data_IF_900539531918
#
_entry.id   IF_900539531918
#
_cell.length_a   1.000
_cell.length_b   1.000
_cell.length_c   1.000
_cell.angle_alpha   90.00
_cell.angle_beta   90.00
_cell.angle_gamma   90.00
#
_symmetry.space_group_name_H-M   'P 1'
#
loop_
_entity.id
_entity.type
_entity.pdbx_description
1 polymer ?
#
# COMPACT_ATOMS: atom_id res chain seq x y z
N UNK A 1 -15.42 18.66 14.18
CA UNK A 1 -14.19 17.79 13.32
C UNK A 1 -12.72 17.78 13.81
N UNK A 2 -12.18 17.01 14.61
CA UNK A 2 -11.13 17.09 14.91
C UNK A 2 -10.29 17.15 13.83
N UNK A 3 -9.12 17.62 13.69
CA UNK A 3 -8.27 17.96 12.73
C UNK A 3 -7.12 16.87 13.21
N UNK A 4 -6.97 15.33 12.21
CA UNK A 4 -6.35 14.52 12.49
C UNK A 4 -4.87 14.74 12.03
N UNK A 5 -3.87 14.83 13.01
CA UNK A 5 -2.71 15.21 12.65
C UNK A 5 -2.00 14.14 12.13
N UNK A 6 -1.99 14.22 10.68
CA UNK A 6 -1.44 13.22 9.69
C UNK A 6 -0.09 12.50 10.70
N UNK A 7 0.91 13.52 10.76
CA UNK A 7 2.12 13.20 11.34
C UNK A 7 2.06 12.69 12.58
N UNK A 8 0.97 12.71 13.30
CA UNK A 8 0.90 11.95 14.81
C UNK A 8 0.57 10.83 14.74
N UNK A 9 -0.13 10.07 13.28
CA UNK A 9 -0.81 9.10 12.59
C UNK A 9 0.61 7.87 12.20
N UNK A 10 1.66 8.67 12.10
CA UNK A 10 2.46 7.68 11.05
C UNK A 10 3.91 7.53 11.88
N UNK A 11 3.87 7.27 13.48
CA UNK A 11 4.91 7.26 14.07
C UNK A 11 6.19 5.88 13.99
N UNK A 12 5.53 4.90 12.80
CA UNK A 12 6.74 3.92 12.77
C UNK A 12 6.97 3.65 10.91
N UNK A 13 5.94 3.60 10.66
CA UNK A 13 5.73 3.17 9.09
C UNK A 13 4.54 3.41 8.37
N UNK A 14 4.45 3.66 6.84
CA UNK A 14 3.25 4.00 6.15
C UNK A 14 3.62 2.78 5.04
N UNK A 15 2.66 1.69 4.87
CA UNK A 15 2.32 0.86 3.90
C UNK A 15 1.43 1.47 2.83
N UNK A 16 1.78 0.83 1.33
CA UNK A 16 1.24 1.04 0.49
C UNK A 16 1.20 -0.40 -0.21
N UNK A 17 -0.46 -0.57 -0.90
CA UNK A 17 -0.43 -1.79 -1.37
C UNK A 17 -1.37 -1.08 -2.94
N UNK A 18 -0.70 -1.63 -3.43
CA UNK A 18 -1.29 -1.87 -5.11
C UNK A 18 -1.30 -2.72 -5.72
N UNK A 19 -2.38 -3.01 -6.63
CA UNK A 19 -3.53 -4.15 -7.34
C UNK A 19 -3.63 -4.02 -8.57
N UNK A 20 -3.37 -4.63 -9.91
CA UNK A 20 -4.28 -4.95 -10.95
C UNK A 20 -4.62 -6.27 -11.28
N UNK A 21 -5.93 -6.18 -11.57
CA UNK A 21 -6.71 -7.72 -11.94
C UNK A 21 -5.66 -8.55 -12.91
N UNK A 22 -5.36 -7.94 -13.77
CA UNK A 22 -4.84 -8.25 -15.38
C UNK A 22 -3.87 -7.81 -15.42
N UNK A 23 -2.58 -8.61 -16.49
CA UNK A 23 -1.33 -7.54 -16.96
C UNK A 23 -1.68 -6.51 -17.89
N UNK A 24 -2.48 -6.63 -18.52
CA UNK A 24 -2.79 -5.69 -19.02
C UNK A 24 -2.79 -4.25 -18.70
N UNK A 25 -3.32 -4.12 -17.35
CA UNK A 25 -3.24 -2.65 -16.49
C UNK A 25 -2.49 -2.17 -16.05
N UNK A 26 -2.33 -0.72 -15.74
CA UNK A 26 -1.21 -0.56 -15.59
C UNK A 26 -0.96 -0.21 -13.71
N UNK A 27 0.03 -1.23 -13.59
CA UNK A 27 0.39 -0.94 -12.03
C UNK A 27 1.70 0.02 -12.06
N UNK A 28 1.97 0.63 -12.31
CA UNK A 28 3.06 1.64 -12.48
C UNK A 28 2.39 2.76 -12.78
N UNK A 29 1.43 2.91 -13.06
CA UNK A 29 0.25 3.95 -12.92
C UNK A 29 -0.10 4.08 -11.45
N UNK A 30 -0.70 3.26 -10.79
CA UNK A 30 -0.59 3.15 -9.37
C UNK A 30 0.52 3.50 -8.64
N UNK A 31 1.65 2.91 -8.67
CA UNK A 31 2.84 3.39 -8.09
C UNK A 31 3.10 4.84 -7.82
N UNK A 32 2.98 5.16 -8.87
CA UNK A 32 3.74 6.49 -9.95
C UNK A 32 2.14 7.86 -8.93
N UNK A 33 1.33 7.53 -8.62
CA UNK A 33 0.43 8.63 -7.94
C UNK A 33 0.72 8.48 -6.58
N UNK A 34 1.06 7.16 -5.96
CA UNK A 34 1.53 6.92 -4.88
C UNK A 34 2.48 7.87 -4.37
N UNK A 35 3.78 7.68 -5.29
CA UNK A 35 5.20 8.09 -4.89
C UNK A 35 4.72 10.06 -5.23
N UNK A 36 3.73 10.32 -6.05
CA UNK A 36 3.42 12.04 -6.62
C UNK A 36 2.44 11.93 -4.77
N UNK A 37 1.92 11.49 -4.24
CA UNK A 37 1.36 11.48 -2.78
C UNK A 37 2.02 11.82 -1.58
N UNK A 38 3.15 10.66 -1.62
CA UNK A 38 3.59 10.88 -0.47
C UNK A 38 5.17 11.95 -0.63
N UNK A 39 5.29 12.66 -1.62
CA UNK A 39 6.30 13.29 -2.11
C UNK A 39 5.31 15.16 -1.83
N UNK A 40 4.37 15.10 -2.05
CA UNK A 40 3.62 16.30 -1.94
C UNK A 40 2.84 16.16 -0.64
N UNK A 41 3.04 15.09 0.38
CA UNK A 41 2.89 15.33 1.69
C UNK A 41 3.70 15.10 2.62
N UNK A 42 4.97 15.68 2.22
CA UNK A 42 6.77 15.10 2.64
C UNK A 42 6.99 14.05 3.57
N UNK A 43 6.30 13.32 2.70
CA UNK A 43 6.35 12.03 3.74
C UNK A 43 7.68 11.54 3.35
N UNK A 44 8.73 10.47 4.18
CA UNK A 44 9.74 9.95 3.63
C UNK A 44 9.73 8.75 3.02
N UNK A 45 10.66 8.66 1.89
CA UNK A 45 9.88 6.88 1.25
C UNK A 45 11.24 6.14 2.26
N UNK A 46 12.23 6.32 3.34
CA UNK A 46 12.25 5.30 4.20
C UNK A 46 11.64 4.70 5.03
N UNK A 47 10.30 5.77 5.11
CA UNK A 47 9.55 4.76 6.17
C UNK A 47 8.38 4.53 5.18
N UNK A 48 8.66 4.14 4.00
CA UNK A 48 7.15 3.30 3.19
C UNK A 48 7.94 1.74 2.60
N UNK A 49 6.55 1.23 3.34
CA UNK A 49 6.60 -0.31 2.93
C UNK A 49 5.67 -0.34 1.90
N UNK A 50 5.71 -1.07 0.68
CA UNK A 50 5.52 -1.70 -0.62
C UNK A 50 4.65 -2.61 -0.42
N UNK A 51 3.72 -2.93 -0.94
CA UNK A 51 3.33 -4.06 -1.46
C UNK A 51 2.60 -4.26 -2.84
N UNK A 52 2.74 -5.05 -4.18
CA UNK A 52 2.40 -4.94 -4.90
C UNK A 52 1.97 -6.35 -5.75
N UNK A 53 0.72 -6.57 -6.25
CA UNK A 53 0.30 -7.54 -6.51
C UNK A 53 -0.27 -7.15 -7.70
N UNK A 54 0.60 -7.41 -8.90
CA UNK A 54 0.29 -7.67 -10.56
C UNK A 54 -0.42 -8.60 -11.05
N UNK A 55 -1.12 -9.01 -11.71
CA UNK A 55 -1.81 -9.34 -12.63
C UNK A 55 -3.07 -10.67 -11.28
N UNK A 56 -3.09 -10.40 -10.17
CA UNK A 56 -4.07 -10.81 -9.13
C UNK A 56 -5.07 -10.43 -8.80
N UNK A 57 -6.07 -10.84 -9.67
CA UNK A 57 -7.66 -10.67 -9.30
C UNK A 57 -8.40 -10.96 -8.09
N UNK A 58 -8.21 -10.14 -7.41
CA UNK A 58 -9.46 -9.85 -6.36
C UNK A 58 -10.85 -10.33 -6.51
N UNK A 59 -11.49 -11.01 -7.30
CA UNK A 59 -13.07 -11.29 -7.45
C UNK A 59 -12.61 -12.81 -7.67
N UNK A 60 -11.42 -13.23 -8.32
CA UNK A 60 -11.02 -14.84 -8.29
C UNK A 60 -10.23 -15.61 -7.90
N UNK A 61 -9.27 -14.71 -6.48
CA UNK A 61 -8.46 -15.21 -5.89
C UNK A 61 -8.88 -14.69 -4.26
N UNK A 62 -8.95 -15.77 -3.82
CA UNK A 62 -9.27 -14.88 -2.26
C UNK A 62 -7.90 -14.72 -1.49
N UNK A 63 -8.19 -14.29 -0.69
CA UNK A 63 -7.45 -12.93 0.25
C UNK A 63 -6.26 -13.61 0.26
N UNK A 64 -5.98 -14.88 1.00
CA UNK A 64 -4.78 -16.15 1.21
C UNK A 64 -3.76 -16.23 -0.03
N UNK A 65 -4.21 -16.42 -1.37
CA UNK A 65 -3.65 -16.26 -2.83
C UNK A 65 -3.42 -14.85 -3.06
N UNK A 66 -3.20 -13.79 -2.73
CA UNK A 66 -2.74 -12.55 -2.66
C UNK A 66 -1.72 -12.40 -1.60
N UNK A 67 -0.25 -12.73 -2.64
CA UNK A 67 0.90 -13.13 -1.44
C UNK A 67 1.37 -11.75 -0.93
N UNK A 68 1.11 -9.91 -1.80
CA UNK A 68 1.41 -8.87 -1.24
C UNK A 68 0.85 -8.37 -0.31
N UNK A 69 -0.99 -8.86 -0.54
CA UNK A 69 -2.04 -8.50 0.45
C UNK A 69 -1.49 -9.92 1.61
N UNK A 70 -1.06 -10.63 1.78
CA UNK A 70 -0.70 -11.59 2.94
C UNK A 70 0.15 -10.84 3.62
N UNK A 71 1.65 -10.16 3.19
CA UNK A 71 2.52 -9.82 3.56
C UNK A 71 2.01 -8.20 4.22
N UNK A 72 1.23 -7.69 3.46
CA UNK A 72 0.79 -6.29 4.47
C UNK A 72 -0.03 -6.71 5.42
N UNK A 73 -0.73 -7.85 5.80
CA UNK A 73 -1.88 -8.26 6.68
C UNK A 73 -0.60 -8.64 7.87
N UNK A 74 0.65 -9.26 7.52
CA UNK A 74 1.58 -9.64 8.60
C UNK A 74 2.06 -8.93 9.33
N UNK A 75 2.30 -7.41 8.45
CA UNK A 75 2.99 -6.10 8.97
C UNK A 75 1.94 -5.57 9.94
N UNK A 76 0.74 -5.74 9.26
CA UNK A 76 -0.48 -5.15 10.83
C UNK A 76 -0.31 -5.88 11.59
N UNK A 77 -0.24 -7.17 11.61
CA UNK A 77 -0.28 -7.91 13.00
C UNK A 77 1.01 -8.11 13.77
N UNK A 78 2.03 -7.31 13.57
CA UNK A 78 3.15 -7.32 13.84
C UNK A 78 2.83 -5.88 14.76
N UNK A 79 2.30 -5.15 14.69
CA UNK A 79 1.81 -3.62 15.54
C UNK A 79 0.90 -4.19 16.20
N UNK A 80 -0.13 -4.74 16.40
CA UNK A 80 -1.27 -5.16 17.09
C UNK A 80 -1.33 -6.15 18.49
#
# INVERSE_FOLDING_TARGET
>A
MSYIDVKELYQEYIGIYCRVSTGNQDIEKQISLADIYLSRNNINTEMVLRFIDNNVSANKLSSENRPQFQNLLIEIKKEG
#
